data_IF_947424711324
#
_entry.id   IF_947424711324
#
_cell.length_a   1.000
_cell.length_b   1.000
_cell.length_c   1.000
_cell.angle_alpha   90.00
_cell.angle_beta   90.00
_cell.angle_gamma   90.00
#
_symmetry.space_group_name_H-M   'P 1'
#
loop_
_entity.id
_entity.type
_entity.pdbx_description
1 polymer ?
#
# COMPACT_ATOMS: atom_id res chain seq x y z
N UNK A 1 30.38 58.08 42.26
CA UNK A 1 29.66 58.95 43.28
C UNK A 1 28.19 59.29 42.37
N UNK A 2 27.42 58.77 43.17
CA UNK A 2 25.43 58.86 42.73
C UNK A 2 24.91 58.20 41.87
N UNK A 3 24.19 57.33 42.02
CA UNK A 3 23.33 57.29 43.24
C UNK A 3 22.03 55.96 43.05
N UNK A 4 22.12 54.71 43.29
CA UNK A 4 21.34 53.89 43.39
C UNK A 4 20.33 53.83 43.86
N UNK A 5 18.73 53.84 43.79
CA UNK A 5 17.75 53.62 44.08
C UNK A 5 16.58 52.56 43.54
N UNK A 6 16.43 51.60 44.39
CA UNK A 6 15.47 50.17 43.56
C UNK A 6 14.10 50.48 44.01
N UNK A 7 13.28 49.93 43.39
CA UNK A 7 12.35 48.83 44.16
C UNK A 7 11.34 48.85 43.05
N UNK A 8 10.43 47.76 42.91
CA UNK A 8 9.26 46.70 42.41
C UNK A 8 9.86 45.85 41.25
N UNK A 9 9.64 44.26 41.49
CA UNK A 9 9.37 43.09 40.98
C UNK A 9 7.51 42.81 41.46
N UNK A 10 7.39 42.34 40.63
CA UNK A 10 7.05 41.76 39.36
C UNK A 10 5.98 41.46 38.54
N UNK A 11 5.83 41.81 37.20
CA UNK A 11 4.50 41.26 36.67
C UNK A 11 5.11 40.22 35.35
N UNK A 12 5.50 38.87 36.05
CA UNK A 12 5.47 37.67 35.31
C UNK A 12 4.20 37.64 34.51
N UNK A 13 4.23 38.03 33.35
CA UNK A 13 2.47 37.66 32.59
C UNK A 13 2.80 36.38 32.09
N UNK A 14 2.59 35.55 32.34
CA UNK A 14 2.70 34.01 31.51
C UNK A 14 2.05 34.37 30.38
N UNK A 15 2.87 34.47 29.40
CA UNK A 15 2.11 34.38 27.92
C UNK A 15 2.44 32.62 27.87
N UNK A 16 0.50 32.45 28.06
CA UNK A 16 0.40 30.54 28.04
C UNK A 16 0.74 30.31 26.69
N UNK A 17 0.92 28.87 26.68
CA UNK A 17 1.31 28.01 25.79
C UNK A 17 -0.15 28.04 24.94
N UNK A 18 0.21 28.14 23.62
CA UNK A 18 -0.31 27.08 22.64
C UNK A 18 1.00 26.60 21.66
N UNK A 19 1.34 25.86 21.79
CA UNK A 19 2.01 24.81 20.95
C UNK A 19 0.75 24.34 19.96
N UNK A 20 0.21 24.64 19.17
CA UNK A 20 -0.43 24.45 17.65
C UNK A 20 0.41 23.40 17.32
N UNK A 21 0.25 22.43 17.74
CA UNK A 21 0.51 20.75 17.34
C UNK A 21 -0.10 20.72 16.38
N UNK A 22 0.57 20.73 14.76
CA UNK A 22 0.06 19.84 13.92
C UNK A 22 -0.56 18.63 13.68
N UNK A 23 -0.33 17.64 15.21
CA UNK A 23 -0.82 16.83 15.07
C UNK A 23 -2.01 16.55 14.43
N UNK A 24 -2.54 16.34 13.02
CA UNK A 24 -3.46 15.58 12.64
C UNK A 24 -3.69 14.55 12.43
N UNK A 25 -3.89 14.27 14.15
CA UNK A 25 -5.26 12.96 14.35
C UNK A 25 -5.55 12.67 12.84
N UNK A 26 -5.74 12.10 12.06
CA UNK A 26 -6.35 11.24 11.40
C UNK A 26 -7.26 10.53 12.21
N UNK A 27 -8.33 11.13 12.12
CA UNK A 27 -9.71 10.17 12.39
C UNK A 27 -9.69 9.08 11.28
N UNK A 28 -9.34 7.72 12.24
CA UNK A 28 -9.98 6.53 11.03
C UNK A 28 -11.26 7.06 11.38
N UNK A 29 -11.98 7.58 9.96
CA UNK A 29 -13.36 7.47 9.83
C UNK A 29 -13.76 6.22 9.57
N UNK A 30 -14.56 5.47 10.26
CA UNK A 30 -14.97 4.07 10.05
C UNK A 30 -15.72 4.23 8.52
N UNK A 31 -15.27 3.51 7.81
CA UNK A 31 -16.15 3.26 6.36
C UNK A 31 -17.23 2.84 6.69
N UNK A 32 -18.64 3.13 7.50
CA UNK A 32 -19.79 3.18 7.84
C UNK A 32 -20.63 2.84 6.47
N UNK A 33 -20.47 3.23 5.51
CA UNK A 33 -21.32 3.30 4.44
C UNK A 33 -21.73 2.09 4.08
N UNK A 34 -22.44 1.05 3.53
CA UNK A 34 -23.00 0.00 2.76
C UNK A 34 -22.10 0.18 1.85
N UNK A 35 -20.94 -0.74 1.19
CA UNK A 35 -20.41 -0.94 0.24
C UNK A 35 -20.92 -0.77 -1.01
N UNK A 36 -20.39 0.67 -2.07
CA UNK A 36 -21.48 0.74 -3.47
C UNK A 36 -22.05 -0.17 -3.85
N UNK A 37 -23.08 -0.09 -4.70
CA UNK A 37 -24.19 -1.35 -4.92
C UNK A 37 -23.22 -1.55 -6.00
N UNK A 38 -22.78 -2.70 -6.24
CA UNK A 38 -22.01 -3.49 -7.51
C UNK A 38 -20.55 -4.07 -6.30
N UNK A 39 -20.21 -3.34 -5.14
CA UNK A 39 -19.12 -4.10 -4.52
C UNK A 39 -19.83 -5.65 -4.04
N UNK A 40 -20.20 -6.56 -4.00
CA UNK A 40 -20.18 -7.66 -3.23
C UNK A 40 -18.81 -7.63 -2.69
N UNK A 41 -18.16 -8.38 -1.69
CA UNK A 41 -16.75 -8.62 -1.43
C UNK A 41 -16.46 -9.89 -2.41
N UNK A 42 -15.82 -9.07 -2.77
CA UNK A 42 -14.70 -10.26 -3.89
C UNK A 42 -14.04 -11.24 -3.22
N UNK A 43 -14.21 -12.72 -3.00
CA UNK A 43 -13.33 -13.82 -2.84
C UNK A 43 -11.88 -13.41 -3.50
N UNK A 44 -10.78 -13.56 -2.85
CA UNK A 44 -9.51 -13.71 -3.58
C UNK A 44 -9.60 -15.38 -3.65
N UNK A 45 -9.05 -15.85 -4.79
CA UNK A 45 -8.59 -16.95 -5.48
C UNK A 45 -6.83 -16.96 -5.13
N UNK A 46 -6.31 -18.09 -4.53
CA UNK A 46 -5.36 -17.85 -4.54
C UNK A 46 -4.61 -19.23 -5.56
N UNK A 47 -3.67 -18.67 -6.75
CA UNK A 47 -2.58 -18.91 -7.92
C UNK A 47 -1.74 -18.74 -7.53
N UNK A 48 -0.81 -19.09 -6.74
CA UNK A 48 0.83 -18.78 -6.06
C UNK A 48 1.58 -19.43 -6.60
N UNK A 49 2.33 -18.47 -7.15
CA UNK A 49 3.58 -19.52 -8.28
C UNK A 49 3.95 -20.04 -7.18
N UNK A 50 4.40 -21.70 -7.48
CA UNK A 50 5.38 -23.02 -6.66
C UNK A 50 7.05 -22.05 -6.23
N UNK A 51 6.91 -22.19 -5.18
CA UNK A 51 8.62 -22.32 -5.00
C UNK A 51 9.58 -22.77 -6.14
N UNK A 52 10.76 -22.25 -6.62
CA UNK A 52 11.79 -22.34 -7.30
C UNK A 52 11.18 -22.53 -8.91
N UNK A 53 9.96 -22.11 -9.14
CA UNK A 53 9.46 -21.79 -10.81
C UNK A 53 9.96 -20.56 -11.32
N UNK A 54 10.03 -20.10 -12.47
CA UNK A 54 10.80 -18.84 -13.09
C UNK A 54 10.24 -17.73 -12.36
N UNK A 55 9.15 -17.08 -11.81
CA UNK A 55 8.90 -16.10 -11.19
C UNK A 55 8.98 -15.85 -10.02
N UNK A 56 9.20 -16.79 -9.18
CA UNK A 56 9.45 -17.25 -7.87
C UNK A 56 10.95 -18.07 -7.14
N UNK A 57 11.65 -17.92 -8.30
CA UNK A 57 12.96 -18.70 -7.89
C UNK A 57 13.93 -18.72 -6.28
N UNK A 58 13.36 -17.87 -5.84
CA UNK A 58 14.10 -17.40 -4.55
C UNK A 58 12.78 -16.71 -3.72
N UNK A 59 13.09 -16.98 -2.19
CA UNK A 59 12.23 -16.95 -1.20
C UNK A 59 12.94 -15.10 -0.77
N UNK A 60 12.04 -14.31 -0.79
CA UNK A 60 12.97 -13.28 -0.09
C UNK A 60 11.45 -12.69 0.70
N UNK A 61 11.70 -12.44 1.79
CA UNK A 61 10.59 -12.15 2.49
C UNK A 61 10.59 -10.70 2.64
N UNK A 62 8.96 -10.59 3.45
CA UNK A 62 8.77 -8.96 3.17
C UNK A 62 8.35 -8.70 4.34
N UNK A 63 8.06 -7.28 4.48
CA UNK A 63 6.95 -6.98 5.90
C UNK A 63 6.21 -5.78 5.35
N UNK A 64 5.20 -5.62 4.41
CA UNK A 64 5.41 -4.74 4.01
C UNK A 64 4.17 -3.42 4.47
N UNK A 65 5.16 -1.74 4.02
CA UNK A 65 4.69 -0.83 4.75
C UNK A 65 3.35 -0.23 3.53
N UNK A 66 3.76 -0.28 2.50
CA UNK A 66 2.96 0.00 1.52
C UNK A 66 2.50 -0.82 0.01
N UNK A 67 1.61 -0.51 -0.46
CA UNK A 67 0.46 -0.76 -1.58
C UNK A 67 1.63 0.46 -3.06
N UNK A 68 1.71 -0.62 -3.78
CA UNK A 68 1.83 -0.22 -5.43
C UNK A 68 1.00 -0.62 -6.09
N UNK A 69 -0.16 0.32 -6.78
CA UNK A 69 -0.98 -0.12 -7.53
C UNK A 69 -0.70 0.57 -8.96
N UNK A 70 -1.15 -0.87 -9.68
CA UNK A 70 -0.87 -0.70 -11.48
C UNK A 70 -2.10 -1.08 -11.78
N UNK A 71 -2.13 -0.53 -13.31
CA UNK A 71 -2.58 -1.24 -14.31
C UNK A 71 -2.19 -2.25 -15.21
N UNK A 72 -2.93 -2.84 -15.92
CA UNK A 72 -2.17 -3.86 -16.82
C UNK A 72 -2.12 -3.40 -18.29
N UNK A 73 -2.69 -2.10 -18.59
CA UNK A 73 -2.50 -1.55 -19.78
C UNK A 73 -2.95 -2.61 -20.78
N UNK A 74 -3.30 -3.60 -20.78
CA UNK A 74 -3.87 -4.55 -21.80
C UNK A 74 -5.46 -4.99 -21.83
N UNK A 75 -6.14 -3.82 -22.90
CA UNK A 75 -7.42 -3.94 -23.26
C UNK A 75 -8.01 -5.10 -24.12
N UNK A 76 -7.02 -6.27 -24.32
CA UNK A 76 -7.73 -7.57 -24.74
C UNK A 76 -9.22 -7.98 -23.92
N UNK A 77 -9.97 -8.39 -24.32
CA UNK A 77 -11.31 -9.21 -23.91
C UNK A 77 -10.70 -10.00 -22.94
N UNK A 78 -10.13 -11.02 -22.98
CA UNK A 78 -9.29 -11.68 -22.59
C UNK A 78 -8.21 -12.34 -21.34
N UNK A 79 -7.88 -10.60 -20.92
CA UNK A 79 -6.91 -10.11 -20.18
C UNK A 79 -7.37 -9.97 -18.61
N UNK A 80 -7.95 -11.49 -18.04
CA UNK A 80 -8.87 -10.88 -16.76
C UNK A 80 -7.65 -11.28 -15.44
N UNK A 81 -8.18 -11.38 -14.29
CA UNK A 81 -6.94 -11.58 -13.48
C UNK A 81 -6.83 -13.08 -13.60
N UNK A 82 -7.89 -14.38 -14.03
CA UNK A 82 -7.40 -15.60 -14.08
C UNK A 82 -6.52 -15.33 -15.46
N UNK A 83 -6.35 -14.79 -16.59
CA UNK A 83 -5.40 -15.57 -17.41
C UNK A 83 -3.95 -14.81 -16.89
N UNK A 84 -4.12 -13.65 -15.99
CA UNK A 84 -2.62 -13.10 -15.54
C UNK A 84 -2.34 -13.71 -14.59
N UNK A 85 -2.90 -14.31 -13.83
CA UNK A 85 -2.47 -15.77 -12.61
C UNK A 85 -1.66 -16.87 -13.45
N UNK A 86 -2.33 -17.46 -14.65
CA UNK A 86 -2.07 -18.47 -15.48
C UNK A 86 -1.06 -17.77 -15.99
N UNK A 87 -0.59 -16.76 -17.07
CA UNK A 87 0.83 -16.35 -17.50
C UNK A 87 1.73 -15.97 -16.33
N UNK A 88 1.58 -15.44 -15.25
CA UNK A 88 2.61 -15.83 -14.26
C UNK A 88 2.99 -16.81 -14.21
N UNK A 89 2.48 -17.86 -13.44
CA UNK A 89 2.40 -19.75 -13.37
C UNK A 89 3.27 -19.92 -14.63
N UNK A 90 3.23 -19.42 -15.89
CA UNK A 90 3.71 -20.33 -16.82
C UNK A 90 5.06 -19.23 -16.75
N UNK A 91 5.71 -18.28 -16.10
CA UNK A 91 6.55 -17.42 -16.47
C UNK A 91 6.66 -16.00 -17.35
N UNK A 92 5.79 -15.71 -17.11
CA UNK A 92 5.09 -14.03 -17.82
C UNK A 92 6.27 -13.29 -17.77
N UNK A 93 6.98 -12.64 -18.77
CA UNK A 93 8.02 -12.45 -18.77
C UNK A 93 7.88 -10.37 -19.76
N UNK A 94 8.57 -9.84 -19.60
CA UNK A 94 8.89 -8.44 -19.96
C UNK A 94 9.48 -8.60 -21.27
N UNK A 95 8.41 -7.59 -22.08
CA UNK A 95 9.15 -7.42 -23.11
C UNK A 95 10.63 -7.43 -23.20
N UNK A 96 11.18 -7.81 -24.25
CA UNK A 96 12.52 -8.07 -24.34
C UNK A 96 13.09 -8.79 -23.84
N UNK A 97 12.56 -9.80 -22.51
CA UNK A 97 13.31 -10.18 -21.07
C UNK A 97 14.15 -9.29 -20.56
N UNK A 98 13.91 -7.63 -20.69
CA UNK A 98 14.61 -6.61 -19.94
C UNK A 98 14.83 -6.47 -18.13
N UNK A 99 13.52 -7.05 -17.77
CA UNK A 99 13.35 -7.43 -16.26
C UNK A 99 13.31 -8.88 -15.79
N UNK A 100 13.60 -9.45 -16.68
CA UNK A 100 13.24 -10.73 -16.40
C UNK A 100 11.70 -11.24 -16.28
N UNK A 101 11.40 -12.32 -15.56
CA UNK A 101 9.84 -12.25 -14.95
C UNK A 101 9.27 -11.42 -14.58
N UNK A 102 7.87 -11.23 -14.66
CA UNK A 102 7.39 -10.38 -14.11
C UNK A 102 6.09 -11.11 -13.30
N UNK A 103 5.80 -10.85 -11.74
CA UNK A 103 5.25 -11.22 -10.76
C UNK A 103 5.04 -9.98 -10.23
N UNK A 104 3.82 -10.15 -9.20
CA UNK A 104 3.40 -9.12 -8.12
C UNK A 104 2.05 -9.82 -7.58
N UNK A 105 1.74 -9.34 -6.58
CA UNK A 105 1.02 -10.54 -5.45
C UNK A 105 -0.19 -10.20 -5.70
N UNK A 106 -0.71 -9.35 -6.51
CA UNK A 106 -2.56 -9.46 -6.35
C UNK A 106 -2.97 -8.68 -7.67
N UNK A 107 -3.94 -9.41 -8.51
CA UNK A 107 -4.79 -9.37 -10.21
C UNK A 107 -5.81 -9.08 -9.90
N UNK A 108 -6.74 -7.88 -10.00
CA UNK A 108 -8.37 -7.90 -9.93
C UNK A 108 -9.12 -7.19 -11.24
N UNK A 109 -9.69 -7.99 -11.69
CA UNK A 109 -10.69 -7.29 -12.58
C UNK A 109 -12.12 -7.20 -12.29
N UNK A 110 -13.51 -6.63 -12.83
CA UNK A 110 -14.29 -6.81 -12.53
C UNK A 110 -15.64 -7.44 -11.78
N UNK A 111 -14.82 -8.78 -11.24
CA UNK A 111 -15.83 -10.12 -11.49
C UNK A 111 -14.63 -10.74 -10.14
N UNK A 112 -13.59 -10.65 -10.09
CA UNK A 112 -12.44 -12.05 -9.53
C UNK A 112 -11.55 -10.70 -8.99
N UNK A 113 -10.82 -11.56 -7.97
CA UNK A 113 -8.97 -11.43 -7.54
C UNK A 113 -8.35 -12.57 -7.49
N UNK A 114 -7.82 -12.29 -7.80
CA UNK A 114 -6.39 -13.72 -8.19
C UNK A 114 -4.73 -13.26 -7.15
N UNK A 115 -4.55 -13.98 -6.60
CA UNK A 115 -3.20 -13.97 -5.37
C UNK A 115 -2.34 -15.22 -6.30
N UNK A 116 -0.92 -13.96 -6.82
CA UNK A 116 0.13 -14.54 -7.63
C UNK A 116 1.19 -15.43 -6.79
N UNK A 117 1.99 -14.20 -5.05
CA UNK A 117 2.82 -14.47 -4.56
C UNK A 117 1.87 -13.93 -3.44
N UNK A 118 2.35 -14.82 -1.97
CA UNK A 118 2.51 -14.67 -1.01
C UNK A 118 2.84 -13.37 -0.26
N UNK A 119 1.84 -12.51 0.72
CA UNK A 119 2.28 -11.14 1.21
C UNK A 119 3.47 -10.94 2.06
N UNK A 120 3.82 -12.13 2.29
CA UNK A 120 5.22 -11.94 3.20
C UNK A 120 6.49 -12.24 2.21
N UNK A 121 6.14 -12.12 1.17
CA UNK A 121 7.57 -12.23 0.21
C UNK A 121 7.62 -11.53 -1.38
N UNK A 122 8.52 -11.34 -2.08
CA UNK A 122 8.66 -10.42 -3.07
C UNK A 122 9.47 -11.72 -4.23
#
# INVERSE_FOLDING_TARGET
>A
MVKLRTFGYPAVVVVGLLFSSCAVFHRRAAISGPAPAGAAELKITQSIIPSDKCGRPLHRPMRPTFITIHSTDNTSRSADALHHALAMNKGLRARHNRTGFLTWHFTVDDHSIYQSLPTNET
#
